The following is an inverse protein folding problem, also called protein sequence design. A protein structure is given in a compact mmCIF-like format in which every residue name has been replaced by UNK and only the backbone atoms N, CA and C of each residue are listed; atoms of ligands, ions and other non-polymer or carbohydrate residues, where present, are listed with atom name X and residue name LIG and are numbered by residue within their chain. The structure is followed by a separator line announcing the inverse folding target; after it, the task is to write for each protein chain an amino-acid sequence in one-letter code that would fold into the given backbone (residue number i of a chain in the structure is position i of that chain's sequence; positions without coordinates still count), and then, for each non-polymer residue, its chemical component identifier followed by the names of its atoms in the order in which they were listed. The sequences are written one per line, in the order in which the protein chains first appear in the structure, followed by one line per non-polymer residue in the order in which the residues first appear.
data_IF_885981086293
#
_entry.id   IF_885981086293
#
_cell.length_a   1.000
_cell.length_b   1.000
_cell.length_c   1.000
_cell.angle_alpha   90.00
_cell.angle_beta   90.00
_cell.angle_gamma   90.00
#
_symmetry.space_group_name_H-M   'P 1'
#
loop_
_entity.id
_entity.type
_entity.pdbx_description
1 polymer ?
#
# COMPACT_ATOMS: atom_id res chain seq x y z
N UNK A 1 -46.73 54.46 -29.83
CA UNK A 1 -45.55 55.33 -28.74
C UNK A 1 -45.60 56.42 -27.61
N UNK A 2 -45.19 56.57 -26.85
CA UNK A 2 -44.93 55.37 -25.92
C UNK A 2 -44.89 55.42 -23.90
N UNK A 3 -44.66 54.67 -23.56
CA UNK A 3 -44.28 54.39 -22.06
C UNK A 3 -45.53 54.63 -20.69
N UNK A 4 -45.28 53.66 -19.61
CA UNK A 4 -45.02 53.76 -18.38
C UNK A 4 -46.29 53.41 -16.96
N UNK A 5 -46.96 52.83 -17.09
CA UNK A 5 -46.19 52.55 -15.42
C UNK A 5 -46.91 51.21 -14.77
N UNK A 6 -45.78 50.37 -14.55
CA UNK A 6 -45.97 49.31 -13.19
C UNK A 6 -47.34 49.32 -12.33
N UNK A 7 -47.94 47.65 -12.33
CA UNK A 7 -47.64 47.26 -10.45
C UNK A 7 -48.28 45.72 -10.96
N UNK A 8 -47.79 44.93 -10.18
CA UNK A 8 -48.15 43.73 -9.56
C UNK A 8 -49.48 43.23 -9.21
N UNK A 9 -49.49 41.74 -9.72
CA UNK A 9 -50.03 40.87 -9.14
C UNK A 9 -49.40 39.49 -8.85
N UNK A 10 -49.06 39.25 -7.85
CA UNK A 10 -48.87 37.52 -7.46
C UNK A 10 -49.04 36.27 -8.64
N UNK A 11 -48.10 35.73 -8.68
CA UNK A 11 -48.92 34.46 -9.21
C UNK A 11 -47.68 33.20 -8.24
N UNK A 12 -48.33 32.54 -7.73
CA UNK A 12 -48.11 31.83 -6.55
C UNK A 12 -46.89 30.86 -6.84
N UNK A 13 -46.07 30.70 -5.57
CA UNK A 13 -44.80 29.72 -5.29
C UNK A 13 -45.21 28.47 -5.51
N UNK A 14 -44.93 27.95 -6.85
CA UNK A 14 -45.10 26.49 -6.99
C UNK A 14 -43.90 25.90 -6.54
N UNK A 15 -44.32 24.63 -5.40
CA UNK A 15 -43.44 23.73 -4.90
C UNK A 15 -42.74 22.20 -5.80
N UNK A 16 -41.77 22.69 -6.37
CA UNK A 16 -41.44 21.64 -7.68
C UNK A 16 -40.28 21.18 -7.26
N UNK A 17 -40.39 19.72 -7.39
CA UNK A 17 -39.72 19.47 -6.20
C UNK A 17 -38.55 18.87 -6.70
N UNK A 18 -37.49 18.84 -5.87
CA UNK A 18 -35.66 18.20 -5.60
C UNK A 18 -35.85 16.94 -6.22
N UNK A 19 -34.91 16.83 -7.57
CA UNK A 19 -34.59 15.29 -7.77
C UNK A 19 -33.56 14.80 -6.81
N UNK A 20 -34.21 14.12 -5.92
CA UNK A 20 -33.10 13.65 -5.12
C UNK A 20 -32.98 12.46 -5.60
N UNK A 21 -31.73 13.00 -6.45
CA UNK A 21 -30.66 11.80 -7.26
C UNK A 21 -29.32 11.59 -6.14
N UNK A 22 -29.59 10.65 -5.71
CA UNK A 22 -28.34 9.95 -5.70
C UNK A 22 -28.17 8.57 -4.48
N UNK A 23 -29.66 7.96 -5.07
CA UNK A 23 -29.48 6.58 -4.40
C UNK A 23 -28.45 5.74 -4.81
N UNK A 24 -26.87 5.67 -3.95
CA UNK A 24 -25.85 5.08 -4.04
C UNK A 24 -26.16 3.89 -2.59
N UNK A 25 -27.70 3.36 -3.41
CA UNK A 25 -27.64 2.13 -2.15
C UNK A 25 -26.97 0.87 -3.12
N UNK A 26 -25.45 0.48 -2.47
CA UNK A 26 -24.76 -0.87 -3.19
C UNK A 26 -25.95 -1.90 -2.96
N UNK A 27 -26.12 -2.46 -4.21
CA UNK A 27 -26.70 -3.72 -4.63
C UNK A 27 -25.93 -4.64 -4.23
N UNK A 28 -25.65 -4.94 -2.65
CA UNK A 28 -24.94 -6.49 -2.12
C UNK A 28 -26.10 -7.57 -3.23
N UNK A 29 -24.94 -8.54 -3.48
CA UNK A 29 -25.83 -9.96 -4.67
C UNK A 29 -26.94 -9.93 -3.70
N UNK A 30 -28.02 -9.76 -4.25
CA UNK A 30 -28.85 -10.17 -4.38
C UNK A 30 -29.34 -11.84 -4.12
N UNK A 31 -29.95 -12.21 -3.09
CA UNK A 31 -29.70 -13.65 -2.52
C UNK A 31 -30.37 -14.83 -3.26
N UNK A 32 -30.62 -14.29 -4.63
CA UNK A 32 -31.35 -15.48 -6.03
C UNK A 32 -30.69 -15.83 -7.17
N UNK A 33 -28.95 -14.93 -7.50
CA UNK A 33 -28.19 -15.03 -8.34
C UNK A 33 -27.85 -16.61 -7.72
N UNK A 34 -27.70 -17.75 -8.61
CA UNK A 34 -27.26 -18.97 -8.92
C UNK A 34 -25.40 -18.78 -8.80
N UNK A 35 -24.67 -17.77 -9.62
CA UNK A 35 -23.49 -17.39 -9.45
C UNK A 35 -23.09 -16.75 -7.92
N UNK A 36 -23.82 -16.23 -7.52
CA UNK A 36 -23.60 -16.01 -5.81
C UNK A 36 -23.59 -17.25 -4.89
N UNK A 37 -24.38 -18.04 -5.15
CA UNK A 37 -24.84 -19.47 -4.21
C UNK A 37 -23.12 -20.12 -4.31
N UNK A 38 -22.59 -20.79 -5.85
CA UNK A 38 -21.55 -21.17 -6.17
C UNK A 38 -20.33 -20.25 -5.28
N UNK A 39 -20.11 -19.01 -5.81
CA UNK A 39 -19.12 -17.83 -5.30
C UNK A 39 -18.94 -18.34 -3.38
N UNK A 40 -20.11 -18.45 -2.88
CA UNK A 40 -20.61 -18.42 -1.30
C UNK A 40 -19.84 -20.17 -0.88
N UNK A 41 -20.74 -21.06 -1.87
CA UNK A 41 -19.80 -22.16 -1.46
C UNK A 41 -18.50 -22.94 -1.72
N UNK A 42 -17.39 -21.74 -2.46
CA UNK A 42 -16.05 -21.82 -2.97
C UNK A 42 -15.64 -21.17 -2.10
N UNK A 43 -15.95 -19.78 -0.90
CA UNK A 43 -15.28 -19.15 -0.11
C UNK A 43 -16.05 -20.10 1.52
N UNK A 44 -16.39 -20.90 1.26
CA UNK A 44 -16.77 -21.79 2.53
C UNK A 44 -15.45 -22.83 2.26
N UNK A 45 -15.80 -23.56 1.25
CA UNK A 45 -14.74 -24.59 1.32
C UNK A 45 -13.41 -23.91 1.37
N UNK A 46 -13.00 -23.17 0.70
CA UNK A 46 -11.83 -22.54 0.83
C UNK A 46 -11.15 -21.68 2.15
N UNK A 47 -12.56 -21.27 2.73
CA UNK A 47 -12.27 -20.93 4.35
C UNK A 47 -12.00 -21.75 5.40
N UNK A 48 -12.73 -23.25 5.40
CA UNK A 48 -12.24 -24.50 6.01
C UNK A 48 -10.81 -25.30 5.45
N UNK A 49 -10.40 -25.54 4.21
CA UNK A 49 -9.15 -25.58 4.39
C UNK A 49 -7.85 -24.63 4.89
N UNK A 50 -8.17 -23.23 4.74
CA UNK A 50 -7.15 -22.36 5.40
C UNK A 50 -7.04 -22.56 6.76
N UNK A 51 -8.61 -22.66 7.74
CA UNK A 51 -8.66 -23.05 9.20
C UNK A 51 -7.79 -24.58 8.93
N UNK A 52 -7.55 -25.60 8.16
CA UNK A 52 -6.94 -26.91 9.08
C UNK A 52 -5.39 -27.01 9.04
N UNK A 53 -5.29 -26.48 7.81
CA UNK A 53 -3.84 -26.03 7.17
C UNK A 53 -3.33 -24.45 7.95
N UNK A 54 -4.03 -23.87 8.60
CA UNK A 54 -3.29 -22.23 9.17
C UNK A 54 -2.83 -22.20 10.21
N UNK A 55 -4.08 -23.18 11.39
CA UNK A 55 -3.75 -23.23 12.68
C UNK A 55 -2.35 -23.87 13.00
N UNK A 56 -1.76 -24.45 12.73
CA UNK A 56 -0.30 -25.58 12.94
C UNK A 56 0.74 -24.32 12.91
N UNK A 57 0.93 -23.74 12.05
CA UNK A 57 2.64 -23.05 12.19
C UNK A 57 1.99 -21.05 12.85
N UNK A 58 1.29 -21.19 13.52
CA UNK A 58 0.72 -19.49 13.89
C UNK A 58 1.83 -19.05 15.53
N UNK A 59 1.52 -19.74 16.23
CA UNK A 59 2.38 -19.49 17.67
C UNK A 59 4.09 -19.12 17.38
N UNK A 60 4.72 -19.43 17.10
CA UNK A 60 6.02 -18.90 17.00
C UNK A 60 6.04 -17.26 16.58
N UNK A 61 5.41 -17.32 15.20
CA UNK A 61 5.04 -16.07 14.22
C UNK A 61 4.29 -15.41 14.87
N UNK A 62 3.15 -15.35 15.99
CA UNK A 62 2.29 -14.32 16.67
C UNK A 62 3.37 -13.77 17.68
N UNK A 63 4.33 -14.15 18.51
CA UNK A 63 5.39 -13.61 19.35
C UNK A 63 6.12 -12.74 18.39
N UNK A 64 6.98 -13.04 17.17
CA UNK A 64 7.55 -12.25 16.73
C UNK A 64 6.87 -10.73 16.47
N UNK A 65 5.51 -11.06 15.70
CA UNK A 65 4.63 -10.25 15.28
C UNK A 65 4.11 -8.90 16.34
N UNK A 66 3.93 -9.63 17.15
CA UNK A 66 3.40 -8.81 18.42
C UNK A 66 4.56 -8.03 18.74
N UNK A 67 6.05 -8.21 18.67
CA UNK A 67 6.89 -7.81 19.35
C UNK A 67 7.46 -6.38 18.25
N UNK A 68 7.20 -6.29 16.80
CA UNK A 68 7.18 -5.95 15.91
C UNK A 68 6.17 -4.64 16.10
N UNK A 69 4.60 -5.08 16.33
CA UNK A 69 3.85 -4.42 16.32
C UNK A 69 3.73 -3.18 17.22
N UNK A 70 4.49 -3.74 18.68
CA UNK A 70 4.38 -3.22 19.93
C UNK A 70 5.68 -2.29 19.97
N UNK A 71 6.66 -2.06 19.09
CA UNK A 71 7.82 -1.69 19.14
C UNK A 71 7.76 -0.37 17.68
N UNK A 72 6.78 -0.74 16.83
CA UNK A 72 6.19 0.11 15.89
C UNK A 72 5.12 1.11 16.60
N UNK A 73 4.35 0.63 17.62
CA UNK A 73 3.55 1.34 18.48
C UNK A 73 4.29 2.41 18.98
N UNK A 74 5.36 2.23 19.31
CA UNK A 74 6.31 2.72 20.73
C UNK A 74 6.97 3.63 19.49
N UNK A 75 7.60 3.78 18.35
CA UNK A 75 7.77 4.79 17.83
C UNK A 75 6.94 5.74 17.08
N UNK A 76 5.88 5.53 16.78
CA UNK A 76 4.29 5.95 16.48
C UNK A 76 4.20 7.07 17.60
N UNK A 77 4.41 6.72 18.99
CA UNK A 77 4.11 7.12 20.20
C UNK A 77 5.10 8.55 20.04
N UNK A 78 6.01 8.04 19.90
CA UNK A 78 7.29 8.92 19.81
C UNK A 78 7.60 10.36 19.29
N UNK A 79 7.02 9.66 18.05
CA UNK A 79 6.60 10.59 16.57
C UNK A 79 5.17 11.64 16.72
N UNK A 80 4.62 11.05 17.18
CA UNK A 80 2.85 12.02 18.11
C UNK A 80 3.66 12.89 19.01
N UNK A 81 3.98 12.74 19.81
CA UNK A 81 4.57 13.49 21.18
C UNK A 81 5.50 14.12 20.68
N UNK A 82 6.71 14.09 19.78
CA UNK A 82 7.27 15.53 18.84
C UNK A 82 6.32 16.37 18.23
N UNK A 83 5.52 15.26 17.43
CA UNK A 83 5.20 16.34 16.60
C UNK A 83 3.46 17.20 17.06
N UNK A 84 3.14 16.74 18.33
CA UNK A 84 2.06 17.32 19.25
C UNK A 84 2.66 19.12 19.42
N UNK A 85 3.94 19.10 19.13
CA UNK A 85 4.42 20.71 19.26
C UNK A 85 3.90 21.92 18.63
N UNK A 86 3.88 21.32 16.87
CA UNK A 86 3.99 21.68 15.49
C UNK A 86 2.73 21.16 14.96
N UNK A 87 2.08 20.38 14.60
CA UNK A 87 1.42 20.27 14.45
C UNK A 87 -0.38 18.89 14.58
N UNK A 88 -0.50 19.65 15.80
CA UNK A 88 -1.39 18.76 16.88
C UNK A 88 -2.53 18.19 15.61
N UNK A 89 -3.21 18.41 14.89
CA UNK A 89 -3.89 17.15 13.47
C UNK A 89 -3.24 16.40 13.67
N UNK A 90 -1.45 16.07 13.03
CA UNK A 90 -1.36 15.40 12.71
C UNK A 90 -0.95 13.84 13.57
N UNK A 91 -0.47 14.64 14.51
CA UNK A 91 -0.34 14.19 15.93
C UNK A 91 -1.50 13.09 16.55
N UNK A 92 -2.77 13.70 16.84
CA UNK A 92 -3.83 12.57 17.09
C UNK A 92 -3.62 11.59 16.21
N UNK A 93 -3.69 11.68 14.56
CA UNK A 93 -3.58 10.13 13.75
C UNK A 93 -2.56 9.45 14.41
N UNK A 94 -1.43 9.69 14.59
CA UNK A 94 -0.24 9.16 14.90
C UNK A 94 -0.64 8.51 16.02
N UNK A 95 -0.98 9.01 16.87
CA UNK A 95 -1.32 8.09 18.37
C UNK A 95 -2.90 7.70 18.71
N UNK A 96 -3.31 7.63 17.65
CA UNK A 96 -4.66 7.19 17.23
C UNK A 96 -4.50 5.34 16.62
N UNK A 97 -3.53 5.87 16.01
CA UNK A 97 -2.30 4.26 15.24
C UNK A 97 -1.62 3.75 15.68
N UNK A 98 -0.91 4.25 16.67
CA UNK A 98 0.00 3.77 17.96
C UNK A 98 -0.63 2.81 18.80
N UNK A 99 -2.32 3.42 19.02
CA UNK A 99 -2.81 2.69 20.41
C UNK A 99 -4.17 1.40 19.23
N UNK A 100 -4.17 1.75 18.50
CA UNK A 100 -4.31 0.36 17.46
C UNK A 100 -3.52 -0.63 17.43
N UNK A 101 -2.55 -0.50 16.89
CA UNK A 101 -1.07 -0.95 16.91
C UNK A 101 -0.91 -1.52 18.40
N UNK A 102 -0.43 -1.18 19.16
CA UNK A 102 -0.50 -1.54 20.75
C UNK A 102 -1.46 -2.87 20.99
N UNK A 103 -3.10 -2.74 20.81
CA UNK A 103 -4.11 -3.76 20.85
C UNK A 103 -3.64 -4.39 20.20
N UNK A 104 -3.74 -4.69 19.10
CA UNK A 104 -3.43 -5.48 18.23
C UNK A 104 -1.71 -6.39 18.51
N UNK A 105 -1.07 -6.05 19.10
CA UNK A 105 0.27 -6.37 19.36
C UNK A 105 0.02 -7.36 21.03
N UNK A 106 -0.34 -6.47 21.64
CA UNK A 106 -1.06 -7.32 23.18
C UNK A 106 -2.14 -8.69 22.72
N UNK A 107 -3.29 -8.31 21.79
CA UNK A 107 -3.94 -9.37 21.94
C UNK A 107 -3.61 -10.17 20.81
N UNK A 108 -2.54 -10.31 20.15
CA UNK A 108 -1.88 -11.35 19.23
C UNK A 108 -0.73 -11.94 20.17
N UNK A 109 -0.54 -11.53 21.16
CA UNK A 109 0.41 -12.48 22.06
C UNK A 109 -0.49 -12.78 23.56
N UNK A 110 -1.78 -13.05 23.49
CA UNK A 110 -2.88 -13.21 24.77
C UNK A 110 -3.64 -14.74 24.46
N UNK A 111 -3.30 -15.50 22.88
CA UNK A 111 -3.97 -16.22 21.80
C UNK A 111 -5.27 -16.04 21.78
N UNK A 112 -5.93 -14.61 22.12
CA UNK A 112 -7.39 -14.47 21.44
C UNK A 112 -7.80 -14.09 20.49
N UNK A 113 -7.34 -14.63 19.38
CA UNK A 113 -7.99 -14.84 17.90
C UNK A 113 -9.06 -14.99 17.84
N UNK A 114 -9.58 -15.44 18.51
CA UNK A 114 -11.38 -15.43 18.81
C UNK A 114 -12.48 -14.49 19.40
N UNK A 115 -11.19 -13.94 20.16
CA UNK A 115 -11.80 -12.63 20.64
C UNK A 115 -11.67 -11.45 19.21
N UNK A 116 -10.52 -11.57 18.73
CA UNK A 116 -10.25 -11.13 17.84
C UNK A 116 -11.54 -10.89 16.52
N UNK A 117 -11.83 -12.03 16.13
CA UNK A 117 -12.45 -12.37 15.25
C UNK A 117 -14.28 -12.48 15.40
N UNK A 118 -14.55 -12.05 16.84
CA UNK A 118 -15.62 -11.47 17.09
C UNK A 118 -15.84 -10.04 16.88
N UNK A 119 -14.67 -9.66 17.31
CA UNK A 119 -14.90 -8.14 17.08
C UNK A 119 -14.93 -7.55 15.82
N UNK A 120 -13.94 -8.03 14.92
CA UNK A 120 -13.69 -8.22 13.87
C UNK A 120 -15.47 -8.75 12.53
N UNK A 121 -15.89 -9.27 13.32
CA UNK A 121 -17.27 -9.49 12.77
C UNK A 121 -18.21 -8.63 12.94
N UNK A 122 -18.39 -7.74 13.93
CA UNK A 122 -19.00 -6.76 14.44
C UNK A 122 -18.40 -5.70 13.18
N UNK A 123 -17.28 -5.54 12.72
CA UNK A 123 -17.02 -4.27 12.30
C UNK A 123 -17.36 -4.76 10.40
N UNK A 124 -17.04 -5.71 10.04
CA UNK A 124 -16.99 -6.08 8.87
C UNK A 124 -18.65 -6.09 8.45
N UNK A 125 -19.36 -5.89 9.34
CA UNK A 125 -21.43 -5.47 9.39
C UNK A 125 -21.68 -3.95 9.38
N UNK A 126 -20.73 -3.49 9.99
CA UNK A 126 -20.92 -2.04 10.30
C UNK A 126 -20.10 -0.92 9.14
N UNK A 127 -18.85 -1.41 8.94
CA UNK A 127 -18.28 -0.75 7.59
C UNK A 127 -18.02 -1.57 6.09
N UNK A 128 -18.78 -2.56 5.13
CA UNK A 128 -18.25 -3.45 4.50
C UNK A 128 -17.29 -2.49 3.17
N UNK A 129 -17.29 -1.32 3.16
CA UNK A 129 -16.62 -0.91 2.19
C UNK A 129 -15.13 -0.64 2.49
N UNK A 130 -14.99 -0.43 4.15
CA UNK A 130 -13.26 -0.40 4.21
C UNK A 130 -13.01 -2.09 4.68
N UNK A 131 -13.42 -2.95 4.53
CA UNK A 131 -13.19 -4.47 4.49
C UNK A 131 -12.80 -4.54 3.11
N UNK A 132 -13.70 -3.96 2.15
CA UNK A 132 -13.05 -4.47 0.69
C UNK A 132 -12.25 -3.54 0.24
N UNK A 133 -12.20 -2.44 0.58
CA UNK A 133 -10.65 -2.00 0.38
C UNK A 133 -9.39 -2.20 1.36
N UNK A 134 -9.63 -2.35 2.23
CA UNK A 134 -8.71 -3.29 2.62
C UNK A 134 -8.14 -4.92 2.11
N UNK A 135 -9.16 -5.68 1.76
CA UNK A 135 -9.28 -6.83 1.13
C UNK A 135 -8.18 -7.32 -0.29
N UNK A 136 -8.64 -5.46 -0.83
CA UNK A 136 -7.57 -5.41 -2.20
C UNK A 136 -6.69 -5.18 -2.13
N UNK A 137 -6.40 -3.73 -1.17
CA UNK A 137 -4.97 -3.78 -0.59
C UNK A 137 -3.88 -4.98 -0.25
N UNK A 138 -4.29 -5.33 0.98
CA UNK A 138 -4.03 -6.31 1.18
C UNK A 138 -3.19 -7.59 0.00
N UNK A 139 -4.51 -8.05 -0.61
CA UNK A 139 -4.04 -8.42 -1.96
C UNK A 139 -2.90 -8.16 -2.81
N UNK A 140 -2.91 -7.12 -3.02
CA UNK A 140 -1.91 -5.89 -3.82
C UNK A 140 -0.68 -6.21 -3.18
N UNK A 141 -0.36 -6.13 -1.73
CA UNK A 141 0.71 -5.95 -0.63
C UNK A 141 1.33 -7.85 -1.14
N UNK A 142 0.52 -8.58 -0.88
CA UNK A 142 0.90 -10.02 -0.80
C UNK A 142 1.19 -10.10 -2.20
N UNK A 143 0.44 -9.88 -3.51
CA UNK A 143 1.25 -9.83 -5.34
C UNK A 143 2.24 -9.31 -4.92
N UNK A 144 2.59 -8.17 -4.72
CA UNK A 144 3.72 -7.37 -4.45
C UNK A 144 4.97 -7.81 -4.36
N UNK A 145 5.05 -8.76 -2.65
CA UNK A 145 5.82 -9.65 -2.09
C UNK A 145 6.50 -10.78 -2.87
N UNK A 146 4.93 -11.34 -3.23
CA UNK A 146 5.39 -12.26 -4.30
C UNK A 146 6.36 -12.16 -5.74
N UNK A 147 5.87 -11.11 -6.58
CA UNK A 147 6.67 -10.74 -7.43
C UNK A 147 7.70 -9.83 -7.56
N UNK A 148 8.08 -9.56 -5.82
CA UNK A 148 9.36 -8.93 -5.47
C UNK A 148 10.70 -10.01 -5.63
N UNK A 149 10.76 -10.46 -6.55
CA UNK A 149 11.36 -12.42 -6.44
C UNK A 149 12.92 -11.05 -6.68
N UNK A 150 14.24 -10.98 -6.10
CA UNK A 150 15.07 -10.08 -6.95
C UNK A 150 15.82 -11.22 -7.84
N UNK A 151 15.56 -10.60 -8.70
CA UNK A 151 16.42 -10.46 -10.01
C UNK A 151 17.98 -10.31 -9.61
N UNK A 152 18.72 -10.97 -8.72
CA UNK A 152 20.18 -10.94 -8.37
C UNK A 152 20.42 -11.51 -9.96
N UNK A 153 20.70 -10.53 -11.34
CA UNK A 153 20.97 -10.67 -12.66
C UNK A 153 22.28 -10.06 -12.45
N UNK A 154 23.05 -10.78 -12.18
CA UNK A 154 24.49 -10.03 -12.15
C UNK A 154 24.43 -9.83 -13.46
N UNK A 155 25.39 -8.20 -14.10
CA UNK A 155 25.10 -8.25 -15.57
C UNK A 155 26.38 -9.10 -16.21
N UNK A 156 26.24 -10.56 -16.26
CA UNK A 156 27.28 -11.21 -17.21
C UNK A 156 27.08 -10.73 -18.59
N UNK A 157 27.94 -9.99 -18.73
CA UNK A 157 28.35 -10.32 -20.31
C UNK A 157 28.81 -11.37 -20.85
N UNK A 158 27.98 -12.05 -21.91
CA UNK A 158 28.50 -13.12 -23.36
C UNK A 158 27.83 -12.25 -24.44
N UNK A 159 27.84 -11.46 -24.96
CA UNK A 159 27.81 -11.61 -27.04
C UNK A 159 26.95 -11.98 -27.68
N UNK A 160 26.87 -10.93 -28.34
CA UNK A 160 26.28 -11.91 -30.18
C UNK A 160 24.53 -11.83 -30.21
N UNK A 161 24.49 -10.63 -30.67
CA UNK A 161 23.67 -10.79 -32.19
C UNK A 161 22.81 -9.98 -32.83
N UNK A 162 23.54 -8.34 -33.03
CA UNK A 162 22.96 -8.34 -34.65
C UNK A 162 21.58 -7.52 -34.63
N UNK A 163 21.31 -5.96 -34.76
CA UNK A 163 21.00 -5.63 -35.92
C UNK A 163 20.60 -3.91 -35.45
N UNK A 164 21.07 -3.12 -36.19
CA UNK A 164 21.24 -1.55 -36.08
C UNK A 164 21.85 -0.87 -35.27
N UNK A 165 22.68 -0.78 -36.28
CA UNK A 165 23.57 0.71 -35.89
C UNK A 165 24.59 1.21 -37.01
N UNK A 166 24.13 1.67 -38.19
CA UNK A 166 24.68 2.42 -39.02
C UNK A 166 24.79 3.69 -38.79
N UNK A 167 25.45 4.09 -38.52
CA UNK A 167 25.51 5.99 -38.38
C UNK A 167 27.31 5.84 -38.97
N UNK A 168 27.22 5.93 -40.19
CA UNK A 168 28.34 5.91 -41.20
C UNK A 168 28.44 7.65 -41.17
N UNK A 169 29.44 8.64 -40.15
CA UNK A 169 29.48 9.68 -40.12
C UNK A 169 30.36 10.32 -39.26
N UNK A 170 31.91 9.73 -39.75
CA UNK A 170 33.09 10.81 -39.02
C UNK A 170 34.21 10.10 -39.14
N UNK A 171 35.50 10.59 -40.43
CA UNK A 171 36.57 10.31 -40.90
C UNK A 171 37.13 9.85 -39.91
N UNK A 172 38.51 8.66 -40.14
CA UNK A 172 39.30 8.42 -39.22
C UNK A 172 40.83 9.43 -39.67
N UNK A 173 40.95 10.45 -38.56
CA UNK A 173 41.91 11.09 -38.26
C UNK A 173 43.61 10.26 -38.12
N UNK A 174 43.99 9.73 -39.49
CA UNK A 174 45.62 9.27 -39.11
C UNK A 174 46.28 10.01 -38.75
N UNK A 175 47.51 9.55 -38.19
CA UNK A 175 48.64 9.60 -37.77
C UNK A 175 49.08 9.87 -36.58
N UNK A 176 49.90 8.68 -36.41
CA UNK A 176 51.25 8.42 -35.92
C UNK A 176 51.99 9.56 -34.63
N UNK A 177 52.17 9.10 -33.50
CA UNK A 177 53.37 8.93 -32.84
C UNK A 177 53.71 7.97 -31.75
N UNK A 178 54.80 7.37 -31.89
CA UNK A 178 55.66 6.50 -30.73
C UNK A 178 56.11 8.09 -29.88
N UNK A 179 55.84 7.27 -28.48
CA UNK A 179 57.24 7.76 -27.33
C UNK A 179 56.33 7.91 -26.27
N UNK A 180 56.39 8.15 -25.06
CA UNK A 180 57.66 7.21 -24.24
C UNK A 180 57.29 7.73 -22.56
N UNK A 181 57.72 7.01 -22.08
CA UNK A 181 58.00 6.39 -20.28
C UNK A 181 58.02 8.25 -19.88
N UNK A 182 57.28 8.34 -18.94
CA UNK A 182 57.55 9.63 -17.85
C UNK A 182 56.40 9.00 -16.52
N UNK A 183 57.51 8.26 -15.82
CA UNK A 183 56.69 8.41 -14.53
C UNK A 183 57.04 9.36 -13.41
N UNK A 184 56.82 10.37 -12.56
CA UNK A 184 56.99 11.46 -11.77
C UNK A 184 57.60 11.02 -10.47
N UNK A 185 59.15 10.66 -10.72
CA UNK A 185 59.70 10.14 -9.14
C UNK A 185 58.50 10.70 -8.18
N UNK A 186 58.47 9.34 -7.16
CA UNK A 186 58.37 9.56 -5.42
C UNK A 186 59.69 9.29 -4.87
N UNK A 187 60.03 10.32 -4.03
CA UNK A 187 61.36 9.97 -3.86
C UNK A 187 61.03 9.36 -2.08
N UNK A 188 61.38 8.98 -1.09
CA UNK A 188 61.66 9.04 0.20
C UNK A 188 61.08 7.43 0.76
N UNK A 189 62.02 6.59 1.39
CA UNK A 189 63.26 5.99 2.38
C UNK A 189 62.61 5.69 3.84
N UNK A 190 63.47 4.78 4.02
CA UNK A 190 63.24 4.52 5.89
C UNK A 190 62.03 3.70 5.64
N UNK A 191 62.44 1.83 6.29
CA UNK A 191 63.36 1.66 7.62
C UNK A 191 63.38 2.36 8.34
N UNK A 192 62.92 2.06 9.51
CA UNK A 192 63.53 1.91 10.55
C UNK A 192 62.86 0.74 11.51
N UNK A 193 63.54 -0.04 12.29
CA UNK A 193 63.30 -0.78 13.78
C UNK A 193 61.46 -1.57 13.96
#
# INVERSE_FOLDING_TARGET
MPTEHEQHRDTPRQPGGAPAGAHSGGDGPSDEDPRAEQLRAQAENLGHKAREHGLGMVDEQKAVAADQLNNLSRALRDTAERLQGEQGGTARYLRQAAEGLGRLGDGLRERDARQLYDQAAGFVRRQPAVVFAGALAAGFLITRFLKAEPEDYPPTGTTADAAGHSDYGGAPSSASAVREVSMPGMPQQGREH
#
